data_IF_608729718878
#
_entry.id   IF_608729718878
#
_cell.length_a   1.000
_cell.length_b   1.000
_cell.length_c   1.000
_cell.angle_alpha   90.00
_cell.angle_beta   90.00
_cell.angle_gamma   90.00
#
_symmetry.space_group_name_H-M   'P 1'
#
loop_
_entity.id
_entity.type
_entity.pdbx_description
1 polymer ?
#
# COMPACT_ATOMS: atom_id res chain seq x y z
N UNK A 1 -5.12 14.41 45.57
CA UNK A 1 -4.52 13.09 44.64
C UNK A 1 -4.29 13.20 42.98
N UNK A 2 -3.56 13.46 42.25
CA UNK A 2 -3.41 13.81 40.59
C UNK A 2 -4.74 13.14 39.94
N UNK A 3 -5.30 13.89 39.24
CA UNK A 3 -6.02 13.86 37.62
C UNK A 3 -4.84 13.81 37.03
N UNK A 4 -5.11 13.06 36.35
CA UNK A 4 -4.39 12.45 35.22
C UNK A 4 -5.24 12.88 33.85
N UNK A 5 -4.45 13.94 33.58
CA UNK A 5 -4.90 14.36 31.97
C UNK A 5 -4.76 13.40 30.91
N UNK A 6 -6.14 12.76 30.04
CA UNK A 6 -5.66 12.19 29.18
C UNK A 6 -5.90 13.15 27.56
N UNK A 7 -4.97 14.21 27.40
CA UNK A 7 -4.43 14.64 25.99
C UNK A 7 -5.13 13.75 25.14
N UNK A 8 -5.92 13.28 24.51
CA UNK A 8 -5.79 12.69 23.32
C UNK A 8 -6.00 13.66 22.47
N UNK A 9 -4.50 13.49 21.81
CA UNK A 9 -4.36 14.45 20.52
C UNK A 9 -4.87 13.30 19.67
N UNK A 10 -6.08 13.71 18.66
CA UNK A 10 -6.03 13.03 17.34
C UNK A 10 -5.30 13.89 16.47
N UNK A 11 -4.69 13.76 15.71
CA UNK A 11 -3.73 13.66 14.56
C UNK A 11 -4.19 13.25 13.94
N UNK A 12 -5.49 13.81 13.66
CA UNK A 12 -6.60 13.73 12.07
C UNK A 12 -5.41 14.51 11.36
N UNK A 13 -4.20 14.29 10.67
CA UNK A 13 -3.90 15.06 9.86
C UNK A 13 -3.39 13.71 8.61
N UNK A 14 -4.23 13.28 8.50
CA UNK A 14 -4.15 12.36 6.86
C UNK A 14 -4.50 13.14 5.93
N UNK A 15 -3.45 14.06 5.10
CA UNK A 15 -4.39 15.11 4.11
C UNK A 15 -4.47 14.09 3.50
N UNK A 16 -5.90 14.25 2.75
CA UNK A 16 -6.24 13.39 2.01
C UNK A 16 -6.01 14.69 0.38
N UNK A 17 -5.55 13.82 0.15
CA UNK A 17 -4.35 14.15 -1.01
C UNK A 17 -5.28 13.73 -2.25
N UNK A 18 -6.67 14.65 -2.72
CA UNK A 18 -7.55 14.55 -3.78
C UNK A 18 -6.70 14.67 -5.00
N UNK A 19 -6.29 13.68 -5.48
CA UNK A 19 -5.73 12.81 -6.87
C UNK A 19 -7.02 13.06 -7.85
N UNK A 20 -7.33 14.19 -8.60
CA UNK A 20 -8.32 14.10 -9.32
C UNK A 20 -8.31 13.15 -10.56
N UNK A 21 -9.40 13.03 -10.07
CA UNK A 21 -9.73 11.48 -11.50
C UNK A 21 -9.88 11.83 -12.77
N UNK A 22 -9.58 11.39 -14.20
CA UNK A 22 -9.36 11.78 -15.15
C UNK A 22 -8.14 12.44 -15.52
N UNK A 23 -6.86 12.06 -15.47
CA UNK A 23 -5.83 12.93 -15.85
C UNK A 23 -5.68 11.73 -17.31
N UNK A 24 -5.82 11.82 -18.48
CA UNK A 24 -5.70 11.32 -19.68
C UNK A 24 -4.39 12.86 -20.04
N UNK A 25 -2.97 12.41 -19.82
CA UNK A 25 -1.68 12.74 -20.05
C UNK A 25 -1.93 13.31 -21.61
N UNK A 26 -2.53 14.18 -21.92
CA UNK A 26 -2.11 14.93 -23.39
C UNK A 26 -1.17 15.59 -23.01
N UNK A 27 0.08 15.44 -23.69
CA UNK A 27 1.30 16.32 -23.67
C UNK A 27 0.73 17.90 -24.10
N UNK A 28 0.75 18.35 -23.05
CA UNK A 28 0.73 20.22 -22.95
C UNK A 28 2.05 20.77 -21.80
N UNK A 29 2.80 20.81 -22.53
CA UNK A 29 4.23 21.96 -22.22
C UNK A 29 4.74 21.80 -21.13
N UNK A 30 5.34 20.90 -21.14
CA UNK A 30 6.78 21.40 -19.50
C UNK A 30 6.95 21.30 -18.39
N UNK A 31 5.94 20.05 -18.26
CA UNK A 31 5.38 19.69 -16.81
C UNK A 31 6.29 18.10 -17.45
N UNK A 32 7.42 17.60 -16.41
CA UNK A 32 7.80 16.18 -16.39
C UNK A 32 6.16 15.36 -15.68
N UNK A 33 6.02 14.37 -16.92
CA UNK A 33 4.86 13.34 -16.38
C UNK A 33 5.29 12.41 -14.94
N UNK A 34 4.72 11.86 -14.53
CA UNK A 34 4.96 10.82 -13.28
C UNK A 34 6.04 9.82 -13.73
N UNK A 35 6.80 9.62 -12.77
CA UNK A 35 7.61 8.41 -12.85
C UNK A 35 6.91 7.19 -12.77
N UNK A 36 6.71 6.53 -13.60
CA UNK A 36 5.91 5.10 -13.65
C UNK A 36 6.94 4.30 -13.55
N UNK A 37 6.91 3.60 -12.10
CA UNK A 37 7.39 2.32 -11.94
C UNK A 37 6.99 0.89 -11.29
N UNK A 38 7.51 0.11 -11.24
CA UNK A 38 7.89 -1.68 -10.58
C UNK A 38 7.85 -1.12 -9.07
N UNK A 39 7.13 -1.75 -8.06
CA UNK A 39 7.37 -1.79 -6.73
C UNK A 39 7.93 -3.18 -6.60
N UNK A 40 8.97 -3.23 -5.83
CA UNK A 40 9.61 -4.08 -5.22
C UNK A 40 9.29 -4.97 -3.84
N UNK A 41 8.51 -5.40 -3.18
CA UNK A 41 8.16 -5.50 -1.51
C UNK A 41 9.50 -6.34 -0.93
N UNK A 42 10.25 -6.65 -1.38
CA UNK A 42 11.65 -7.33 -1.19
C UNK A 42 13.06 -6.45 -1.32
N UNK A 43 12.99 -5.13 -1.63
CA UNK A 43 14.45 -4.34 -2.42
C UNK A 43 13.09 -3.46 -2.67
N UNK A 44 12.80 -2.40 -1.81
CA UNK A 44 11.88 -0.96 -1.56
C UNK A 44 13.01 0.40 -1.86
N UNK A 45 13.18 0.81 -3.01
CA UNK A 45 13.67 1.96 -3.53
C UNK A 45 13.10 2.94 -2.86
N UNK A 46 14.09 3.34 -1.16
CA UNK A 46 13.63 4.20 -1.00
C UNK A 46 13.56 5.50 -0.87
N UNK A 47 14.29 6.22 -2.55
CA UNK A 47 14.35 7.21 -2.93
C UNK A 47 12.99 7.85 -3.60
N UNK A 48 12.51 6.34 -3.97
CA UNK A 48 10.73 6.54 -4.46
C UNK A 48 9.50 6.21 -3.96
N UNK A 49 9.91 5.58 -2.43
CA UNK A 49 8.89 4.94 -1.71
C UNK A 49 9.09 5.33 -0.40
N UNK A 50 8.02 5.56 0.23
CA UNK A 50 7.73 6.34 1.92
C UNK A 50 7.76 4.92 2.65
N UNK A 51 8.26 4.26 3.81
CA UNK A 51 7.90 3.07 4.05
C UNK A 51 7.77 3.50 6.20
N UNK A 52 6.87 2.92 6.43
CA UNK A 52 6.58 2.97 7.82
C UNK A 52 6.33 1.40 8.35
N UNK A 53 7.03 1.13 9.94
CA UNK A 53 7.31 -0.06 10.04
C UNK A 53 6.13 0.19 11.73
N UNK A 54 5.48 -0.72 11.90
CA UNK A 54 4.34 -0.88 13.14
C UNK A 54 3.89 -1.92 13.47
N UNK A 55 3.19 -2.52 14.77
CA UNK A 55 2.96 -3.49 15.47
C UNK A 55 1.38 -2.89 15.69
N UNK A 56 0.52 -3.01 15.25
CA UNK A 56 -0.95 -2.84 15.33
C UNK A 56 -1.53 -4.06 15.80
N UNK A 57 -1.75 -4.02 17.13
CA UNK A 57 -2.21 -5.57 17.75
C UNK A 57 -1.29 -6.33 17.53
N UNK A 58 -0.18 -5.93 18.07
CA UNK A 58 1.17 -7.03 17.86
C UNK A 58 1.47 -7.81 16.39
N UNK A 59 0.88 -7.68 15.33
CA UNK A 59 1.37 -7.89 14.24
C UNK A 59 2.40 -7.19 13.43
N UNK A 60 3.28 -7.63 12.92
CA UNK A 60 4.19 -6.82 12.06
C UNK A 60 3.49 -5.82 10.74
N UNK A 61 3.75 -4.85 11.09
CA UNK A 61 3.22 -3.96 9.74
C UNK A 61 3.93 -3.29 9.00
N UNK A 62 4.26 -3.26 7.73
CA UNK A 62 4.92 -2.76 7.10
C UNK A 62 3.85 -1.69 6.18
N UNK A 63 4.21 -0.34 6.04
CA UNK A 63 3.64 0.59 4.71
C UNK A 63 4.31 1.18 4.02
N UNK A 64 4.07 1.02 2.71
CA UNK A 64 4.81 1.58 1.91
C UNK A 64 3.77 2.70 0.72
N UNK A 65 3.95 3.77 0.62
CA UNK A 65 3.67 4.69 -0.52
C UNK A 65 4.46 5.10 -1.13
N UNK A 66 4.05 5.74 -2.71
CA UNK A 66 4.53 6.07 -3.24
C UNK A 66 5.10 7.90 -2.66
N UNK A 67 6.05 8.20 -3.25
CA UNK A 67 6.31 9.90 -3.15
C UNK A 67 5.75 10.50 -4.48
N UNK A 68 5.52 11.53 -3.72
CA UNK A 68 4.47 12.85 -5.08
C UNK A 68 5.69 12.35 -6.59
N UNK A 69 4.61 12.45 -7.36
CA UNK A 69 5.43 11.94 -8.93
C UNK A 69 5.54 10.99 -9.15
N UNK A 70 5.30 9.86 -8.58
CA UNK A 70 5.61 8.52 -8.52
C UNK A 70 4.59 7.39 -8.58
N UNK A 71 4.13 7.00 -9.57
CA UNK A 71 3.00 5.59 -10.46
C UNK A 71 3.46 4.40 -9.80
N UNK A 72 2.71 3.56 -9.22
CA UNK A 72 3.20 1.95 -9.23
C UNK A 72 2.21 1.64 -10.64
N UNK A 73 3.11 1.05 -11.50
CA UNK A 73 2.41 -0.15 -11.90
C UNK A 73 2.27 -1.51 -12.13
N UNK A 74 3.23 -2.06 -11.22
CA UNK A 74 2.93 -3.52 -10.60
C UNK A 74 3.71 -3.41 -9.24
N UNK A 75 3.24 -4.68 -8.31
CA UNK A 75 3.93 -4.90 -7.47
C UNK A 75 4.51 -6.37 -7.41
N UNK A 76 5.80 -6.09 -7.29
CA UNK A 76 6.72 -7.57 -7.43
C UNK A 76 7.02 -8.11 -6.05
N UNK A 77 7.43 -9.42 -6.26
CA UNK A 77 8.59 -9.95 -5.07
C UNK A 77 9.50 -10.45 -5.64
N UNK A 78 10.40 -9.72 -5.60
CA UNK A 78 11.85 -10.14 -6.84
C UNK A 78 11.64 -10.65 -7.55
N UNK A 79 11.43 -11.19 -8.62
CA UNK A 79 11.17 -11.47 -10.01
C UNK A 79 9.29 -12.08 -10.46
N UNK A 80 9.15 -12.29 -9.08
CA UNK A 80 7.24 -12.62 -9.10
C UNK A 80 6.72 -11.19 -9.41
N UNK A 81 5.81 -11.12 -10.29
CA UNK A 81 4.77 -10.02 -10.50
C UNK A 81 3.65 -10.47 -9.42
N UNK A 82 3.17 -9.82 -8.41
CA UNK A 82 1.99 -10.30 -7.82
C UNK A 82 0.74 -9.26 -7.97
N UNK A 83 1.26 -8.33 -8.59
CA UNK A 83 -0.12 -7.55 -9.03
C UNK A 83 0.19 -6.39 -10.11
N UNK A 84 -0.39 -6.60 -11.05
CA UNK A 84 -0.27 -5.24 -11.87
C UNK A 84 -1.53 -4.21 -12.04
N UNK A 85 -1.27 -3.16 -11.93
CA UNK A 85 -2.23 -1.78 -11.61
C UNK A 85 -3.01 -1.86 -12.64
N UNK A 86 -4.38 -1.75 -12.99
CA UNK A 86 -4.71 -1.51 -14.15
C UNK A 86 -4.65 0.25 -14.53
N UNK A 87 -4.91 0.41 -16.09
CA UNK A 87 -4.45 1.88 -16.03
C UNK A 87 -5.08 3.11 -16.06
N UNK A 88 -6.69 2.14 -15.13
CA UNK A 88 -7.22 3.26 -14.70
C UNK A 88 -7.79 3.67 -13.42
N UNK A 89 -6.24 2.95 -12.59
CA UNK A 89 -6.15 3.07 -10.78
C UNK A 89 -4.94 3.46 -10.73
N UNK A 90 -4.77 4.18 -9.88
CA UNK A 90 -3.55 4.71 -8.91
C UNK A 90 -3.37 3.67 -7.69
N UNK A 91 -2.63 3.12 -7.36
CA UNK A 91 -1.81 2.15 -6.34
C UNK A 91 -1.61 3.56 -5.37
N UNK A 92 -2.30 3.78 -4.03
CA UNK A 92 -1.79 5.10 -3.46
C UNK A 92 -1.31 4.56 -1.75
N UNK A 93 -1.31 3.01 -1.56
CA UNK A 93 -0.59 2.23 -0.15
C UNK A 93 -0.77 0.88 -0.33
N UNK A 94 0.52 0.20 -0.38
CA UNK A 94 0.42 -1.41 -0.07
C UNK A 94 0.84 -1.67 1.52
N UNK A 95 -0.22 -2.40 1.76
CA UNK A 95 0.50 -3.08 3.76
C UNK A 95 1.25 -4.34 3.51
N UNK A 96 2.43 -5.05 3.77
CA UNK A 96 2.72 -5.95 3.80
C UNK A 96 2.86 -6.41 5.55
N UNK A 97 2.40 -7.82 5.86
CA UNK A 97 2.78 -8.20 7.26
C UNK A 97 3.38 -9.66 7.14
N UNK A 98 4.38 -9.67 7.48
CA UNK A 98 5.17 -10.91 7.52
C UNK A 98 5.54 -11.45 9.03
N UNK A 99 5.33 -12.89 9.14
CA UNK A 99 5.92 -13.79 10.09
C UNK A 99 6.26 -14.88 9.98
N UNK A 100 6.89 -15.57 10.16
CA UNK A 100 7.67 -16.64 10.07
C UNK A 100 7.69 -17.25 8.10
N UNK A 101 8.08 -16.44 7.74
CA UNK A 101 7.96 -16.73 6.30
C UNK A 101 6.61 -16.72 5.90
N UNK A 102 5.51 -16.33 6.25
CA UNK A 102 3.75 -16.51 5.77
C UNK A 102 4.32 -14.77 5.67
N UNK A 103 3.47 -14.26 4.20
CA UNK A 103 3.32 -13.01 3.96
C UNK A 103 1.88 -12.40 4.17
N UNK A 104 1.58 -12.25 4.23
CA UNK A 104 0.23 -11.03 3.75
C UNK A 104 0.19 -9.62 2.68
N UNK A 105 -0.37 -9.36 2.03
CA UNK A 105 -0.43 -8.13 1.43
C UNK A 105 -1.47 -8.02 0.69
N UNK A 106 -2.16 -6.47 1.31
CA UNK A 106 -3.18 -5.38 0.72
C UNK A 106 -2.96 -4.64 0.47
N UNK A 107 -3.52 -4.27 -1.24
CA UNK A 107 -3.31 -3.64 -2.16
C UNK A 107 -4.39 -2.46 -1.99
N UNK A 108 -4.09 -0.86 -2.14
CA UNK A 108 -5.13 0.13 -1.94
C UNK A 108 -4.86 0.72 -2.94
N UNK A 109 -6.23 0.63 -3.90
CA UNK A 109 -5.94 1.79 -5.42
C UNK A 109 -7.35 2.52 -5.28
N UNK A 110 -7.12 3.55 -6.07
CA UNK A 110 -8.46 4.24 -6.47
C UNK A 110 -8.77 3.84 -7.59
N UNK A 111 -9.91 4.16 -8.40
CA UNK A 111 -10.63 4.47 -9.47
C UNK A 111 -11.91 5.21 -9.13
N UNK A 112 -11.95 6.27 -10.28
CA UNK A 112 -13.11 7.06 -10.23
C UNK A 112 -13.72 7.62 -9.00
N UNK A 113 -12.62 8.15 -8.34
CA UNK A 113 -13.25 8.75 -6.50
C UNK A 113 -13.53 7.23 -5.99
N UNK A 114 -13.31 6.17 -5.92
CA UNK A 114 -14.04 4.52 -5.44
C UNK A 114 -12.77 4.07 -4.62
N UNK A 115 -12.24 3.70 -3.49
CA UNK A 115 -10.71 2.76 -2.91
C UNK A 115 -11.46 1.48 -3.51
N UNK A 116 -10.56 1.25 -3.75
CA UNK A 116 -10.55 -0.52 -4.01
C UNK A 116 -9.38 -1.32 -3.31
N UNK A 117 -9.72 -2.84 -2.97
CA UNK A 117 -8.70 -3.27 -1.70
C UNK A 117 -8.39 -4.33 -2.52
N UNK A 118 -7.11 -5.00 -2.65
CA UNK A 118 -6.58 -6.34 -3.49
C UNK A 118 -5.90 -7.04 -2.06
N UNK A 119 -6.30 -8.28 -2.15
CA UNK A 119 -5.79 -8.90 -0.91
C UNK A 119 -4.76 -10.13 -1.80
N UNK A 120 -3.72 -10.31 -0.98
CA UNK A 120 -2.56 -11.73 -1.48
C UNK A 120 -2.12 -12.67 -0.09
N UNK A 121 -1.77 -13.51 -0.37
CA UNK A 121 -1.32 -14.28 0.76
C UNK A 121 0.24 -14.84 -0.03
N UNK A 122 1.31 -15.19 0.56
CA UNK A 122 2.38 -15.93 0.23
C UNK A 122 2.58 -17.07 1.81
N UNK A 123 2.49 -18.06 1.08
CA UNK A 123 2.58 -19.88 2.14
C UNK A 123 4.00 -20.00 1.81
N UNK A 124 5.16 -19.21 0.90
CA UNK A 124 6.06 -19.92 0.69
C UNK A 124 6.82 -20.41 -0.39
N UNK A 125 5.17 -20.52 -1.38
CA UNK A 125 5.90 -21.67 -2.56
C UNK A 125 4.57 -20.23 -3.57
N UNK A 126 4.42 -19.54 -3.20
CA UNK A 126 4.04 -18.03 -3.87
C UNK A 126 2.93 -17.54 -3.66
N UNK A 127 2.16 -16.54 -4.28
CA UNK A 127 1.39 -15.78 -4.38
C UNK A 127 0.22 -15.90 -5.03
N UNK A 128 -1.01 -16.28 -3.64
CA UNK A 128 -2.40 -16.59 -4.52
C UNK A 128 -3.07 -15.00 -3.59
N UNK A 129 -4.42 -14.95 -4.70
CA UNK A 129 -5.22 -13.94 -4.18
C UNK A 129 -6.24 -14.30 -3.00
N UNK A 130 -6.50 -13.73 -1.86
CA UNK A 130 -7.64 -13.66 -1.10
C UNK A 130 -8.87 -12.64 -1.15
N UNK A 131 -9.97 -13.28 -0.60
CA UNK A 131 -10.93 -12.66 -0.93
C UNK A 131 -10.96 -11.75 0.82
N UNK A 132 -11.62 -11.04 0.99
CA UNK A 132 -11.25 -9.65 2.15
C UNK A 132 -11.37 -10.34 3.18
N UNK A 133 -12.81 -11.12 3.44
CA UNK A 133 -12.68 -11.88 5.02
C UNK A 133 -11.17 -13.29 5.07
N UNK A 134 -10.95 -13.40 4.08
CA UNK A 134 -9.75 -14.67 4.22
C UNK A 134 -8.74 -13.88 4.60
N UNK A 135 -8.30 -12.56 3.93
CA UNK A 135 -7.29 -11.67 4.55
C UNK A 135 -7.83 -11.11 5.45
N UNK A 136 -8.72 -10.77 6.25
CA UNK A 136 -8.60 -10.39 7.33
C UNK A 136 -8.35 -11.65 8.71
N UNK A 137 -9.32 -13.21 8.47
CA UNK A 137 -8.72 -14.05 9.01
C UNK A 137 -8.03 -14.67 9.42
N UNK A 138 -7.23 -14.60 8.14
CA UNK A 138 -5.51 -14.81 8.14
C UNK A 138 -4.51 -13.43 9.29
N UNK A 139 -5.11 -12.54 9.24
CA UNK A 139 -4.86 -11.15 9.77
C UNK A 139 -4.51 -11.39 11.26
N UNK A 140 -5.92 -12.10 11.76
CA UNK A 140 -6.35 -12.37 12.89
C UNK A 140 -5.23 -13.10 13.79
N UNK A 141 -4.83 -14.28 12.46
CA UNK A 141 -3.94 -15.61 12.92
C UNK A 141 -2.21 -15.10 13.51
N UNK A 142 -1.98 -13.70 12.79
CA UNK A 142 -0.73 -13.74 13.50
C UNK A 142 -0.32 -12.77 14.24
N UNK A 143 -1.98 -12.48 15.30
CA UNK A 143 -1.96 -12.22 16.70
C UNK A 143 -1.64 -13.01 17.79
#
# INVERSE_FOLDING_TARGET
MRFFSVLSTALLVGFCYCVPPNYDYKDQGGVAGPKIVKLNVNDIDTNLFSTEESFPEGVPLKTVTPKDGVLISSVMDGKMEVYTVPRDQVCYLCELHSEDGYKLLRIHSHKDYKIEFHYFENEGSGWSTLKKYEFEERLEKMQ
#
